data_IF_963873626606
#
_entry.id   IF_963873626606
#
_cell.length_a   1.000
_cell.length_b   1.000
_cell.length_c   1.000
_cell.angle_alpha   90.00
_cell.angle_beta   90.00
_cell.angle_gamma   90.00
#
_symmetry.space_group_name_H-M   'P 1'
#
loop_
_entity.id
_entity.type
_entity.pdbx_description
1 polymer ?
#
# COMPACT_ATOMS: atom_id res chain seq x y z
N UNK A 1 7.26 -3.47 -6.27
CA UNK A 1 5.94 -3.19 -5.94
C UNK A 1 4.99 -4.12 -5.14
N UNK A 2 4.92 -5.82 -5.40
CA UNK A 2 3.87 -6.74 -4.90
C UNK A 2 3.84 -7.04 -3.75
N UNK A 3 5.45 -6.94 -3.82
CA UNK A 3 6.19 -7.85 -2.45
C UNK A 3 5.49 -6.63 -0.87
N UNK A 4 6.11 -5.48 -0.86
CA UNK A 4 5.86 -4.40 -0.31
C UNK A 4 4.06 -4.32 0.25
N UNK A 5 3.35 -4.30 -0.67
CA UNK A 5 1.79 -4.41 -0.74
C UNK A 5 1.08 -5.24 0.53
N UNK A 6 2.26 -6.82 0.43
CA UNK A 6 1.92 -7.68 1.04
C UNK A 6 2.37 -7.55 2.53
N UNK A 7 3.72 -6.92 2.47
CA UNK A 7 4.31 -6.51 4.29
C UNK A 7 2.90 -5.47 4.41
N UNK A 8 2.65 -4.65 4.01
CA UNK A 8 1.56 -3.34 4.40
C UNK A 8 0.16 -3.94 4.94
N UNK A 9 -0.25 -5.01 3.33
CA UNK A 9 -1.72 -5.74 4.26
C UNK A 9 -1.51 -6.36 5.84
N UNK A 10 -0.52 -7.06 5.64
CA UNK A 10 -0.63 -7.61 7.00
C UNK A 10 -0.11 -7.03 8.42
N UNK A 11 0.61 -6.58 8.21
CA UNK A 11 0.67 -5.02 8.92
C UNK A 11 -0.61 -4.11 9.80
N UNK A 12 -1.73 -4.44 8.94
CA UNK A 12 -3.41 -4.00 9.18
C UNK A 12 -3.82 -5.57 9.43
N UNK A 13 -3.66 -6.43 9.22
CA UNK A 13 -4.44 -7.45 9.48
C UNK A 13 -3.36 -8.53 9.28
N UNK A 14 -3.25 -9.06 10.14
CA UNK A 14 -2.03 -10.27 10.27
C UNK A 14 -2.74 -11.66 10.41
N UNK A 15 -1.82 -12.44 10.37
CA UNK A 15 -2.47 -14.46 10.21
C UNK A 15 -3.90 -14.62 8.69
N UNK A 16 -3.55 -13.58 8.09
CA UNK A 16 -4.44 -14.04 6.87
C UNK A 16 -3.81 -15.30 6.24
N UNK A 17 -5.12 -15.60 5.47
CA UNK A 17 -4.59 -16.98 4.94
C UNK A 17 -4.26 -16.68 3.34
N UNK A 18 -3.93 -17.40 2.44
CA UNK A 18 -3.54 -17.19 1.38
C UNK A 18 -4.65 -16.58 0.62
N UNK A 19 -5.85 -17.56 0.30
CA UNK A 19 -6.66 -17.51 -0.50
C UNK A 19 -7.54 -15.48 0.35
N UNK A 20 -6.99 -14.74 1.10
CA UNK A 20 -8.03 -13.83 1.58
C UNK A 20 -6.75 -12.77 1.15
N UNK A 21 -5.16 -13.19 0.76
CA UNK A 21 -4.18 -12.14 0.66
C UNK A 21 -4.27 -12.22 -1.01
N UNK A 22 -4.57 -13.18 -1.59
CA UNK A 22 -5.04 -13.05 -2.98
C UNK A 22 -6.14 -12.20 -3.70
N UNK A 23 -7.50 -11.90 -2.68
CA UNK A 23 -8.16 -11.36 -2.82
C UNK A 23 -8.03 -9.94 -2.64
N UNK A 24 -7.40 -9.28 -1.58
CA UNK A 24 -6.91 -8.09 -1.47
C UNK A 24 -5.68 -7.42 -2.02
N UNK A 25 -5.04 -8.42 -2.65
CA UNK A 25 -3.76 -8.21 -3.79
C UNK A 25 -4.12 -7.88 -5.17
N UNK A 26 -5.71 -8.46 -5.33
CA UNK A 26 -6.07 -8.91 -6.79
C UNK A 26 -5.40 -9.94 -7.62
N UNK A 27 -4.87 -10.82 -6.94
CA UNK A 27 -4.41 -11.35 -7.72
C UNK A 27 -4.49 -13.28 -7.29
N UNK A 28 -3.40 -14.11 -8.31
CA UNK A 28 -4.40 -15.54 -8.01
C UNK A 28 -3.26 -16.04 -6.76
N UNK A 29 -4.25 -16.82 -6.55
CA UNK A 29 -3.24 -17.98 -5.40
C UNK A 29 -2.22 -18.47 -5.70
N UNK A 30 -1.56 -18.42 -6.90
CA UNK A 30 -0.23 -19.20 -7.13
C UNK A 30 0.94 -18.49 -6.82
N UNK A 31 0.53 -16.55 -7.29
CA UNK A 31 1.35 -15.37 -7.01
C UNK A 31 1.40 -14.82 -5.78
N UNK A 32 0.63 -15.44 -4.98
CA UNK A 32 0.50 -15.30 -3.50
C UNK A 32 1.85 -16.42 -2.87
N UNK A 33 1.72 -17.04 -3.46
CA UNK A 33 2.51 -18.22 -2.94
C UNK A 33 4.14 -17.95 -2.86
N UNK A 34 4.48 -17.39 -4.43
CA UNK A 34 5.43 -16.77 -5.20
C UNK A 34 5.94 -15.50 -4.33
N UNK A 35 4.66 -14.70 -3.72
CA UNK A 35 5.51 -13.49 -3.55
C UNK A 35 5.83 -13.84 -1.83
N UNK A 36 5.11 -14.73 -1.59
CA UNK A 36 5.48 -15.02 0.41
C UNK A 36 6.64 -15.54 0.02
N UNK A 37 6.89 -16.49 -0.81
CA UNK A 37 8.66 -17.44 -0.34
C UNK A 37 9.19 -16.31 -1.12
N UNK A 38 9.31 -15.46 -1.64
CA UNK A 38 10.14 -14.15 -2.22
C UNK A 38 10.18 -13.14 -0.72
N UNK A 39 9.21 -13.61 0.03
CA UNK A 39 9.51 -12.47 1.48
C UNK A 39 10.51 -12.96 2.50
N UNK A 40 10.71 -14.39 2.26
CA UNK A 40 12.04 -14.83 3.10
C UNK A 40 11.56 -14.33 4.59
N UNK A 41 12.34 -14.10 5.11
CA UNK A 41 12.12 -13.69 6.49
C UNK A 41 11.36 -12.91 7.17
N UNK A 42 11.38 -12.17 6.25
CA UNK A 42 10.06 -11.01 6.79
C UNK A 42 8.18 -11.71 6.88
N UNK A 43 8.17 -12.66 6.26
CA UNK A 43 7.02 -13.07 6.70
C UNK A 43 7.71 -15.10 6.93
N UNK A 44 6.29 -15.48 8.32
CA UNK A 44 5.98 -16.58 8.49
C UNK A 44 5.10 -17.21 8.62
N UNK A 45 4.99 -18.42 7.94
CA UNK A 45 4.03 -19.25 7.40
C UNK A 45 3.48 -20.72 8.43
N UNK A 46 2.09 -20.78 8.76
CA UNK A 46 1.57 -21.62 9.78
C UNK A 46 0.74 -22.06 9.31
N UNK A 47 0.03 -23.47 9.82
CA UNK A 47 -1.16 -24.42 10.04
C UNK A 47 -2.23 -23.15 10.84
N UNK A 48 -3.15 -23.21 10.29
CA UNK A 48 -4.57 -22.62 10.86
C UNK A 48 -4.97 -23.44 12.23
N UNK A 49 -5.22 -23.11 13.13
CA UNK A 49 -5.47 -24.19 14.71
C UNK A 49 -6.47 -25.01 14.52
N UNK A 50 -7.66 -24.39 13.32
CA UNK A 50 -8.82 -24.91 13.32
C UNK A 50 -8.65 -25.79 12.20
N UNK A 51 -8.50 -25.31 10.82
CA UNK A 51 -8.26 -26.33 9.88
C UNK A 51 -7.08 -25.99 9.44
N UNK A 52 -6.16 -27.34 9.49
CA UNK A 52 -5.16 -27.67 8.84
C UNK A 52 -4.50 -27.53 7.33
N UNK A 53 -5.48 -27.79 6.47
CA UNK A 53 -5.71 -27.42 5.46
C UNK A 53 -4.99 -25.67 4.84
N UNK A 54 -5.85 -25.14 5.84
CA UNK A 54 -5.19 -23.39 5.54
C UNK A 54 -4.05 -23.28 6.40
N UNK A 55 -3.11 -22.51 5.46
CA UNK A 55 -2.00 -21.82 5.41
C UNK A 55 -2.41 -20.71 6.11
N UNK A 56 -1.93 -20.13 7.00
CA UNK A 56 -1.87 -18.37 7.38
C UNK A 56 -0.70 -17.87 7.49
N UNK A 57 -0.39 -16.82 6.84
CA UNK A 57 0.46 -16.04 6.84
C UNK A 57 0.87 -14.76 7.78
N UNK A 58 1.95 -14.62 8.21
CA UNK A 58 2.01 -13.52 9.51
C UNK A 58 3.11 -12.97 9.17
N UNK A 59 3.37 -11.54 9.47
CA UNK A 59 4.63 -10.57 9.90
C UNK A 59 5.68 -11.16 10.54
N UNK A 60 6.54 -11.39 10.46
CA UNK A 60 7.85 -11.61 11.62
C UNK A 60 8.45 -9.85 12.19
N UNK A 61 8.95 -9.92 13.52
CA UNK A 61 9.72 -9.02 14.04
C UNK A 61 10.63 -8.03 13.09
N UNK A 62 10.97 -8.69 12.05
CA UNK A 62 12.29 -7.98 10.80
C UNK A 62 11.19 -7.78 9.64
N UNK A 63 10.03 -8.49 9.48
CA UNK A 63 8.94 -7.76 8.57
C UNK A 63 8.48 -6.51 9.18
N UNK A 64 7.82 -6.83 10.45
CA UNK A 64 7.11 -5.78 11.20
C UNK A 64 7.79 -4.10 11.07
N UNK A 65 8.88 -4.80 11.53
CA UNK A 65 9.88 -3.66 12.09
C UNK A 65 10.10 -2.51 10.34
N UNK A 66 10.47 -3.14 9.12
CA UNK A 66 10.43 -2.98 7.65
C UNK A 66 9.74 -2.22 7.83
N UNK A 67 8.20 -2.66 7.85
CA UNK A 67 6.98 -2.19 7.49
C UNK A 67 7.10 -0.36 8.23
N UNK A 68 7.32 -0.40 9.95
CA UNK A 68 7.49 0.82 10.59
C UNK A 68 8.29 1.87 10.05
N UNK A 69 9.94 1.11 9.80
CA UNK A 69 11.17 2.23 8.62
C UNK A 69 10.29 2.93 7.28
N UNK A 70 9.33 1.55 6.65
CA UNK A 70 8.80 2.12 5.60
C UNK A 70 8.00 3.35 5.83
N UNK A 71 6.99 3.24 6.13
CA UNK A 71 5.73 4.45 7.08
C UNK A 71 6.49 5.47 7.56
N UNK A 72 7.50 5.58 7.92
CA UNK A 72 8.47 6.25 8.52
C UNK A 72 8.96 7.50 7.05
N UNK A 73 9.87 6.97 6.49
CA UNK A 73 10.31 7.00 5.59
C UNK A 73 9.26 7.66 4.53
N UNK A 74 8.15 7.27 4.33
CA UNK A 74 6.71 7.71 3.37
C UNK A 74 6.12 9.05 4.14
N UNK A 75 6.17 9.30 5.46
CA UNK A 75 5.48 10.08 6.57
C UNK A 75 6.41 11.27 6.11
N UNK A 76 8.00 11.29 6.52
CA UNK A 76 8.87 12.01 6.00
C UNK A 76 8.67 13.09 4.64
N UNK A 77 8.60 11.77 3.43
CA UNK A 77 8.29 12.31 2.14
C UNK A 77 7.42 12.86 1.84
N UNK A 78 5.91 12.51 2.45
CA UNK A 78 4.63 12.80 2.02
C UNK A 78 4.67 14.31 3.27
N UNK A 79 5.06 14.70 4.27
CA UNK A 79 5.73 15.91 5.20
C UNK A 79 6.64 16.82 3.96
N UNK A 80 7.62 16.36 3.44
CA UNK A 80 8.17 17.14 2.82
C UNK A 80 7.85 17.88 1.33
N UNK A 81 6.38 16.83 0.82
CA UNK A 81 5.73 16.54 -0.18
C UNK A 81 4.64 18.28 -0.31
N UNK A 82 4.42 18.39 1.34
CA UNK A 82 3.07 18.59 1.95
C UNK A 82 3.77 20.49 2.36
N UNK A 83 5.02 20.24 2.99
CA UNK A 83 5.54 21.16 2.68
C UNK A 83 5.94 22.16 1.67
N UNK A 84 5.93 21.71 0.65
CA UNK A 84 6.46 22.37 -1.13
C UNK A 84 4.83 22.72 -1.55
N UNK A 85 3.92 21.94 -0.92
CA UNK A 85 2.44 22.44 -1.54
C UNK A 85 1.87 23.20 -0.33
N UNK A 86 2.48 24.12 0.53
CA UNK A 86 1.31 24.89 0.95
C UNK A 86 0.22 25.36 0.78
N UNK A 87 -0.97 25.42 1.37
CA UNK A 87 -2.08 25.86 0.85
C UNK A 87 -2.47 27.28 0.07
N UNK A 88 -1.58 27.72 0.19
CA UNK A 88 -1.32 29.10 -0.72
C UNK A 88 -1.36 28.74 -2.29
N UNK A 89 -0.46 27.83 -2.28
CA UNK A 89 -0.20 27.18 -3.81
C UNK A 89 -1.05 26.25 -4.61
N UNK A 90 -2.01 25.69 -3.38
CA UNK A 90 -3.07 24.73 -3.98
C UNK A 90 -4.32 25.29 -4.75
N UNK A 91 -4.68 26.33 -3.60
CA UNK A 91 -5.30 27.80 -3.72
C UNK A 91 -4.99 28.52 -5.24
N UNK A 92 -3.76 28.78 -5.56
CA UNK A 92 -3.22 29.63 -6.43
C UNK A 92 -3.48 28.56 -8.11
N UNK A 93 -2.84 27.15 -7.78
CA UNK A 93 -3.29 26.62 -8.78
C UNK A 93 -4.78 26.38 -9.19
N UNK A 94 -5.55 25.68 -7.65
CA UNK A 94 -7.12 25.31 -8.23
C UNK A 94 -7.51 26.68 -9.55
N UNK A 95 -7.33 28.24 -8.66
CA UNK A 95 -7.70 29.59 -9.19
C UNK A 95 -7.07 29.43 -10.76
N UNK A 96 -5.86 28.71 -11.05
CA UNK A 96 -5.32 29.18 -12.59
C UNK A 96 -5.92 27.86 -13.51
N UNK A 97 -6.77 26.74 -13.02
CA UNK A 97 -7.20 25.92 -13.53
C UNK A 97 -8.47 26.26 -14.14
N UNK A 98 -9.32 26.99 -13.04
CA UNK A 98 -10.82 27.32 -13.33
C UNK A 98 -10.89 28.54 -13.84
N UNK A 99 -9.55 29.35 -13.98
CA UNK A 99 -9.50 30.44 -15.24
C UNK A 99 -9.10 29.98 -16.81
N UNK A 100 -8.29 28.55 -16.55
CA UNK A 100 -8.24 28.05 -17.63
C UNK A 100 -9.33 27.56 -18.13
N UNK A 101 -10.52 26.70 -17.85
CA UNK A 101 -11.55 25.97 -17.98
C UNK A 101 -12.70 27.70 -18.28
N UNK A 102 -13.09 28.16 -17.61
CA UNK A 102 -13.89 29.42 -18.19
C UNK A 102 -13.24 29.83 -19.37
N UNK A 103 -11.56 30.51 -20.16
CA UNK A 103 -11.32 30.63 -21.34
C UNK A 103 -11.50 29.51 -22.25
N UNK A 104 -11.41 28.31 -22.06
CA UNK A 104 -11.63 27.12 -23.30
C UNK A 104 -13.45 26.73 -23.10
N UNK A 105 -13.82 27.30 -22.14
CA UNK A 105 -15.57 27.44 -22.47
C UNK A 105 -15.96 28.66 -23.81
N UNK A 106 -15.37 29.57 -23.25
CA UNK A 106 -15.32 31.24 -24.17
C UNK A 106 -14.95 30.93 -25.23
N UNK A 107 -13.99 30.26 -25.76
CA UNK A 107 -13.42 29.78 -27.10
C UNK A 107 -14.29 28.91 -27.87
N UNK A 108 -15.14 27.94 -27.71
CA UNK A 108 -15.60 27.19 -27.67
C UNK A 108 -17.57 27.66 -28.47
N UNK A 109 -17.60 29.21 -28.41
CA UNK A 109 -18.60 29.76 -28.66
C UNK A 109 -18.59 30.71 -29.69
#
# INVERSE_FOLDING_TARGET
MRQLRVLLILSYSDGMAGQELADALGVGPAAVTGITKRLGDLVRRAEDPADRRIRRVYLTEAGAALVAELRDAGRDGKRRLMRRLTERRLRDYARTMDALNAAAESMDS
#
